data_IF_003316662990
#
_entry.id   IF_003316662990
#
_cell.length_a   1.000
_cell.length_b   1.000
_cell.length_c   1.000
_cell.angle_alpha   90.00
_cell.angle_beta   90.00
_cell.angle_gamma   90.00
#
_symmetry.space_group_name_H-M   'P 1'
#
loop_
_entity.id
_entity.type
_entity.pdbx_description
1 polymer ?
#
# COMPACT_ATOMS: atom_id res chain seq x y z
N UNK A 1 9.25 -23.11 3.31
CA UNK A 1 9.23 -21.75 2.45
C UNK A 1 7.26 -20.95 3.14
N UNK A 2 7.64 -20.05 3.65
CA UNK A 2 6.30 -18.87 4.02
C UNK A 2 5.41 -19.38 2.37
N UNK A 3 3.92 -19.54 2.90
CA UNK A 3 2.75 -19.66 1.60
C UNK A 3 2.77 -17.79 1.40
N UNK A 4 3.39 -17.93 -0.40
CA UNK A 4 2.96 -16.15 -0.52
C UNK A 4 1.83 -16.13 -1.55
N UNK A 5 1.62 -15.35 -1.18
CA UNK A 5 0.05 -15.17 -2.52
C UNK A 5 0.41 -14.09 -3.19
N UNK A 6 0.58 -14.49 -4.47
CA UNK A 6 0.75 -13.31 -5.52
C UNK A 6 -0.80 -12.95 -6.17
N UNK A 7 -0.76 -11.44 -6.49
CA UNK A 7 -1.93 -11.19 -7.03
C UNK A 7 -1.74 -10.18 -8.14
N UNK A 8 -2.29 -10.04 -9.73
CA UNK A 8 -2.29 -9.58 -10.70
C UNK A 8 -3.23 -8.07 -10.20
N UNK A 9 -2.42 -6.92 -11.30
CA UNK A 9 -3.14 -5.49 -11.08
C UNK A 9 -4.91 -6.34 -11.30
N UNK A 10 -5.71 -6.72 -11.70
CA UNK A 10 -6.88 -7.06 -12.23
C UNK A 10 -7.70 -7.31 -10.89
N UNK A 11 -6.94 -8.45 -9.84
CA UNK A 11 -7.17 -9.17 -8.99
C UNK A 11 -7.25 -7.85 -7.69
N UNK A 12 -6.11 -6.81 -7.55
CA UNK A 12 -5.99 -6.01 -6.85
C UNK A 12 -7.36 -5.33 -6.99
N UNK A 13 -7.69 -4.79 -7.98
CA UNK A 13 -8.41 -3.88 -8.40
C UNK A 13 -9.92 -4.02 -7.90
N UNK A 14 -10.38 -5.36 -7.98
CA UNK A 14 -11.37 -6.14 -7.49
C UNK A 14 -11.73 -6.13 -5.80
N UNK A 15 -10.67 -6.03 -5.39
CA UNK A 15 -11.01 -6.08 -3.98
C UNK A 15 -10.52 -4.89 -3.27
N UNK A 16 -10.00 -3.61 -3.65
CA UNK A 16 -10.14 -2.26 -4.00
C UNK A 16 -11.31 -1.58 -3.63
N UNK A 17 -12.30 -1.73 -2.78
CA UNK A 17 -13.16 -0.64 -3.80
C UNK A 17 -13.13 0.87 -2.70
N UNK A 18 -13.55 1.95 -2.57
CA UNK A 18 -13.93 2.99 -1.69
C UNK A 18 -15.76 2.96 -0.88
N UNK A 19 -15.09 2.20 0.33
CA UNK A 19 -16.42 1.29 1.28
C UNK A 19 -15.97 2.02 2.64
N UNK A 20 -16.60 1.50 3.70
CA UNK A 20 -16.69 1.83 5.29
C UNK A 20 -15.30 0.93 5.59
N UNK A 21 -15.14 0.10 5.49
CA UNK A 21 -14.03 -0.96 5.58
C UNK A 21 -12.44 -0.21 4.92
N UNK A 22 -12.42 0.20 3.56
CA UNK A 22 -11.01 0.87 3.23
C UNK A 22 -11.32 2.41 3.92
N UNK A 23 -12.20 2.87 4.46
CA UNK A 23 -12.03 4.05 5.13
C UNK A 23 -11.20 3.93 6.49
N UNK A 24 -11.64 2.51 7.12
CA UNK A 24 -11.99 2.37 8.51
C UNK A 24 -9.82 2.03 8.66
N UNK A 25 -10.11 1.03 7.66
CA UNK A 25 -8.26 0.98 7.44
C UNK A 25 -7.49 2.03 7.32
N UNK A 26 -7.79 2.94 6.47
CA UNK A 26 -6.67 4.38 6.87
C UNK A 26 -7.20 4.96 7.68
N UNK A 27 -8.08 5.12 8.37
CA UNK A 27 -8.46 5.20 9.91
C UNK A 27 -7.02 4.98 11.07
N UNK A 28 -7.32 3.63 11.21
CA UNK A 28 -6.41 2.64 12.14
C UNK A 28 -4.83 2.98 11.50
N UNK A 29 -4.54 2.98 10.41
CA UNK A 29 -3.03 3.21 9.94
C UNK A 29 -2.67 4.62 10.61
N UNK A 30 -3.32 5.56 10.58
CA UNK A 30 -3.37 7.29 10.78
C UNK A 30 -2.72 7.01 12.35
N UNK A 31 -3.90 6.58 13.01
CA UNK A 31 -3.95 6.22 14.76
C UNK A 31 -2.93 5.56 15.19
N UNK A 32 -1.98 4.44 14.26
CA UNK A 32 -1.15 3.88 14.42
C UNK A 32 0.36 5.04 14.08
N UNK A 33 0.17 5.59 12.73
CA UNK A 33 1.16 6.47 12.60
C UNK A 33 1.43 7.64 14.00
N UNK A 34 0.33 8.23 14.70
CA UNK A 34 0.33 9.36 15.63
C UNK A 34 0.90 8.19 16.77
N UNK A 35 0.60 7.12 17.11
CA UNK A 35 0.96 6.27 18.14
C UNK A 35 2.87 6.28 18.13
N UNK A 36 3.53 6.50 17.51
CA UNK A 36 5.20 6.30 17.39
C UNK A 36 5.60 5.08 17.33
N UNK A 37 5.09 3.87 17.25
CA UNK A 37 5.61 2.71 17.48
C UNK A 37 5.85 1.99 15.39
N UNK A 38 5.73 3.39 14.91
CA UNK A 38 5.90 2.89 13.45
C UNK A 38 7.46 3.48 13.12
N UNK A 39 8.17 2.55 12.36
CA UNK A 39 9.19 2.92 11.03
C UNK A 39 8.55 2.88 10.09
N UNK A 40 9.08 4.26 9.79
CA UNK A 40 9.03 4.90 8.30
C UNK A 40 10.56 4.93 7.62
N UNK A 41 10.67 3.75 7.07
CA UNK A 41 11.94 3.23 6.35
C UNK A 41 11.85 4.65 5.33
N UNK A 42 13.01 5.25 4.78
CA UNK A 42 13.43 6.70 3.63
C UNK A 42 12.48 6.14 2.27
N UNK A 43 11.60 6.44 2.03
CA UNK A 43 11.46 6.46 0.79
C UNK A 43 12.73 6.47 -0.65
N UNK A 44 12.67 5.19 -0.90
CA UNK A 44 13.61 5.39 -2.21
C UNK A 44 12.84 5.33 -3.15
N UNK A 45 13.28 6.81 -4.01
CA UNK A 45 12.95 7.52 -5.29
C UNK A 45 13.95 7.02 -6.52
N UNK A 46 13.42 6.47 -7.50
CA UNK A 46 14.47 6.38 -8.70
C UNK A 46 13.75 6.92 -9.50
N UNK A 47 14.51 8.40 -10.47
CA UNK A 47 14.16 8.74 -11.47
C UNK A 47 14.27 7.94 -12.69
N UNK A 48 13.34 7.43 -13.36
CA UNK A 48 13.79 6.62 -15.12
C UNK A 48 13.35 7.82 -15.79
N UNK A 49 14.17 7.87 -16.49
CA UNK A 49 14.21 8.43 -17.87
C UNK A 49 12.91 7.94 -18.61
N UNK A 50 12.20 8.61 -19.48
CA UNK A 50 10.73 8.30 -19.90
C UNK A 50 11.44 7.62 -21.59
N UNK A 51 10.59 6.65 -21.51
CA UNK A 51 11.45 5.61 -22.66
C UNK A 51 10.30 5.81 -23.35
N UNK A 52 10.01 6.22 -24.26
CA UNK A 52 9.23 6.35 -25.78
C UNK A 52 9.28 4.94 -26.09
N UNK A 53 8.89 4.10 -26.15
CA UNK A 53 8.77 3.08 -27.33
C UNK A 53 7.03 3.26 -27.64
#
# INVERSE_FOLDING_TARGET
>A
MPKIKIVTEAELRSHVGLDLDTVKCVEEAFATLAGGDVVMPPILSMDIAAYHG
#
